data_IF_409266118121
#
_entry.id   IF_409266118121
#
_cell.length_a   1.000
_cell.length_b   1.000
_cell.length_c   1.000
_cell.angle_alpha   90.00
_cell.angle_beta   90.00
_cell.angle_gamma   90.00
#
_symmetry.space_group_name_H-M   'P 1'
#
loop_
_entity.id
_entity.type
_entity.pdbx_description
1 polymer ?
#
# COMPACT_ATOMS: atom_id res chain seq x y z
N UNK A 1 -14.85 -3.36 -18.53
CA UNK A 1 -13.77 -3.82 -19.58
C UNK A 1 -12.92 -2.47 -20.10
N UNK A 2 -11.95 -2.83 -19.87
CA UNK A 2 -11.38 -1.14 -20.04
C UNK A 2 -10.87 -0.72 -21.35
N UNK A 3 -10.38 0.93 -21.07
CA UNK A 3 -10.62 1.26 -22.28
C UNK A 3 -9.15 1.82 -22.38
N UNK A 4 -9.20 2.65 -23.93
CA UNK A 4 -7.66 3.59 -23.92
C UNK A 4 -6.92 4.70 -22.58
N UNK A 5 -8.19 5.83 -22.43
CA UNK A 5 -8.36 6.16 -21.55
C UNK A 5 -8.31 5.59 -20.01
N UNK A 6 -8.45 4.62 -19.38
CA UNK A 6 -7.94 4.43 -18.38
C UNK A 6 -6.82 3.81 -18.22
N UNK A 7 -6.15 3.21 -19.62
CA UNK A 7 -4.75 3.06 -19.81
C UNK A 7 -3.97 4.13 -19.72
N UNK A 8 -4.22 5.80 -19.95
CA UNK A 8 -3.70 6.14 -19.86
C UNK A 8 -3.56 7.15 -18.43
N UNK A 9 -4.38 6.67 -17.28
CA UNK A 9 -4.59 7.31 -16.03
C UNK A 9 -4.07 6.26 -15.35
N UNK A 10 -3.96 5.15 -15.97
CA UNK A 10 -2.94 3.93 -15.13
C UNK A 10 -1.06 4.37 -15.33
N UNK A 11 -0.85 4.99 -16.68
CA UNK A 11 0.03 5.50 -17.20
C UNK A 11 0.65 6.53 -16.53
N UNK A 12 -0.46 7.63 -16.04
CA UNK A 12 0.46 8.72 -15.13
C UNK A 12 0.37 8.59 -13.38
N UNK A 13 -0.55 7.90 -13.21
CA UNK A 13 -0.13 6.85 -11.75
C UNK A 13 1.03 6.43 -11.98
N UNK A 14 1.66 5.72 -13.13
CA UNK A 14 2.90 5.56 -12.75
C UNK A 14 4.10 6.71 -12.79
N UNK A 15 4.00 7.66 -13.86
CA UNK A 15 4.34 8.37 -13.81
C UNK A 15 4.65 9.38 -12.12
N UNK A 16 3.56 9.90 -11.86
CA UNK A 16 3.95 9.96 -10.52
C UNK A 16 4.59 9.45 -9.29
N UNK A 17 4.74 8.23 -9.59
CA UNK A 17 5.40 7.32 -8.68
C UNK A 17 6.99 7.46 -9.18
N UNK A 18 7.02 7.79 -10.65
CA UNK A 18 8.28 7.80 -11.05
C UNK A 18 9.60 9.23 -10.02
N UNK A 19 8.20 10.32 -9.65
CA UNK A 19 8.88 11.82 -9.24
C UNK A 19 10.29 11.15 -7.84
N UNK A 20 11.21 11.71 -8.04
CA UNK A 20 12.60 11.43 -6.90
C UNK A 20 12.22 11.05 -6.06
N UNK A 21 11.65 11.98 -5.00
CA UNK A 21 11.22 11.81 -4.16
C UNK A 21 10.21 11.11 -3.45
N UNK A 22 9.34 10.46 -4.42
CA UNK A 22 7.85 9.54 -4.37
C UNK A 22 8.64 8.13 -4.52
N UNK A 23 9.82 8.22 -5.28
CA UNK A 23 10.20 6.68 -5.27
C UNK A 23 11.05 6.77 -4.28
N UNK A 24 11.80 7.68 -3.48
CA UNK A 24 12.29 7.27 -2.69
C UNK A 24 11.74 6.81 -1.46
N UNK A 25 10.52 7.58 -0.97
CA UNK A 25 9.35 6.88 -0.15
C UNK A 25 9.03 5.89 -0.46
N UNK A 26 8.83 5.46 -1.57
CA UNK A 26 8.01 4.07 -1.78
C UNK A 26 9.47 3.20 -1.49
N UNK A 27 10.34 3.34 -2.10
CA UNK A 27 11.49 2.50 -1.81
C UNK A 27 11.53 2.12 0.08
N UNK A 28 11.58 3.38 0.81
CA UNK A 28 11.52 3.29 2.34
C UNK A 28 10.47 2.74 2.94
N UNK A 29 9.25 2.91 2.26
CA UNK A 29 7.95 2.17 2.65
C UNK A 29 7.88 1.05 2.77
N UNK A 30 8.21 0.21 1.16
CA UNK A 30 8.16 -0.92 0.73
C UNK A 30 9.13 -1.56 0.93
N UNK A 31 10.19 -1.54 1.21
CA UNK A 31 11.47 -2.19 1.30
C UNK A 31 12.70 -2.43 2.41
N UNK A 32 12.53 -1.07 3.12
CA UNK A 32 13.19 -0.34 4.42
C UNK A 32 12.36 -0.48 5.64
N UNK A 33 10.87 0.19 6.00
CA UNK A 33 10.30 0.31 7.01
C UNK A 33 9.65 -1.45 7.06
N UNK A 34 10.50 -2.18 8.13
CA UNK A 34 9.68 -3.03 8.66
C UNK A 34 9.65 -3.15 10.54
N UNK A 35 8.38 -2.63 10.91
CA UNK A 35 7.96 -2.97 11.83
C UNK A 35 7.85 -3.73 12.78
N UNK A 36 8.32 -4.62 13.70
CA UNK A 36 8.55 -5.71 14.24
C UNK A 36 7.51 -5.74 15.39
N UNK A 37 7.21 -4.20 16.14
CA UNK A 37 6.09 -4.28 17.02
C UNK A 37 5.56 -2.85 16.76
N UNK A 38 4.32 -3.06 17.93
CA UNK A 38 3.18 -2.03 17.78
C UNK A 38 3.79 -0.50 18.26
N UNK A 39 4.80 -0.92 18.83
CA UNK A 39 5.95 0.99 19.59
C UNK A 39 6.35 1.01 18.27
N UNK A 40 7.33 0.16 17.61
CA UNK A 40 7.84 0.55 16.30
C UNK A 40 7.01 1.28 15.21
N UNK A 41 6.16 0.88 14.93
CA UNK A 41 5.18 0.80 14.07
C UNK A 41 4.46 2.33 14.40
N UNK A 42 4.69 2.84 15.68
CA UNK A 42 3.90 3.89 16.34
C UNK A 42 5.19 4.92 16.40
N UNK A 43 6.57 5.37 16.30
CA UNK A 43 7.37 5.39 15.82
C UNK A 43 7.90 6.48 14.81
N UNK A 44 7.18 5.86 13.52
CA UNK A 44 6.87 6.65 11.99
C UNK A 44 6.20 7.56 12.30
N UNK A 45 5.02 7.50 13.69
CA UNK A 45 3.88 8.57 13.27
C UNK A 45 4.46 9.78 14.29
N UNK A 46 5.38 9.53 15.01
CA UNK A 46 6.13 10.98 15.41
C UNK A 46 6.14 11.79 14.41
N UNK A 47 6.27 13.15 14.72
CA UNK A 47 6.57 14.58 13.84
C UNK A 47 7.57 14.44 13.75
N UNK A 48 8.92 14.33 14.98
CA UNK A 48 10.20 14.54 14.91
C UNK A 48 10.95 13.28 13.93
N UNK A 49 10.46 12.53 13.60
CA UNK A 49 10.62 11.48 12.83
C UNK A 49 11.09 11.57 11.37
N UNK A 50 11.95 11.49 10.99
CA UNK A 50 11.89 12.19 9.90
C UNK A 50 11.74 11.34 8.17
N UNK A 51 11.17 10.33 8.22
CA UNK A 51 10.51 9.71 7.55
C UNK A 51 8.78 9.20 7.63
N UNK A 52 8.77 10.09 8.30
CA UNK A 52 6.86 10.17 9.01
C UNK A 52 6.26 10.91 7.13
N UNK A 53 7.11 11.70 6.99
CA UNK A 53 6.81 12.21 5.63
C UNK A 53 7.05 11.45 4.29
N UNK A 54 7.59 10.35 4.31
CA UNK A 54 7.53 9.46 3.37
C UNK A 54 6.38 8.19 3.14
N UNK A 55 6.08 8.28 4.97
CA UNK A 55 4.82 7.03 5.17
C UNK A 55 3.85 8.06 4.65
N UNK A 56 3.44 8.68 4.85
CA UNK A 56 2.44 9.95 4.84
C UNK A 56 2.06 9.86 3.34
N UNK A 57 3.50 10.07 2.87
CA UNK A 57 3.26 10.42 1.01
C UNK A 57 2.88 9.12 0.58
N UNK A 58 3.15 7.79 0.75
CA UNK A 58 3.15 6.80 0.39
C UNK A 58 1.31 6.16 0.24
N UNK A 59 1.29 6.12 1.61
CA UNK A 59 -0.34 6.17 2.02
C UNK A 59 -1.36 6.57 1.61
N UNK A 60 -0.99 8.40 1.62
CA UNK A 60 -2.52 9.09 1.10
C UNK A 60 -2.07 9.24 -0.49
N UNK A 61 -0.87 8.55 -1.20
CA UNK A 61 -1.06 8.33 -2.59
C UNK A 61 -1.70 7.32 -2.87
N UNK A 62 -2.07 6.16 -2.45
CA UNK A 62 -2.47 5.14 -2.97
C UNK A 62 -3.79 5.02 -2.21
N UNK A 63 -4.39 5.77 -0.80
CA UNK A 63 -5.81 6.08 -0.93
C UNK A 63 -6.46 6.69 -1.37
N UNK A 64 -5.90 8.10 -2.57
CA UNK A 64 -6.46 8.72 -2.97
C UNK A 64 -6.76 7.66 -4.50
N UNK A 65 -5.30 7.45 -5.36
CA UNK A 65 -5.23 6.63 -5.88
C UNK A 65 -6.70 5.37 -6.40
N UNK A 66 -7.08 4.59 -5.24
CA UNK A 66 -8.20 3.86 -4.88
C UNK A 66 -9.23 4.42 -4.96
N UNK A 67 -9.47 5.70 -5.30
CA UNK A 67 -10.70 6.30 -5.04
C UNK A 67 -10.89 5.88 -7.07
N UNK A 68 -10.45 5.64 -8.34
CA UNK A 68 -10.81 6.10 -8.80
C UNK A 68 -11.05 4.91 -9.34
N UNK A 69 -10.83 3.54 -9.36
CA UNK A 69 -11.51 2.85 -9.63
C UNK A 69 -12.99 2.83 -8.49
N UNK A 70 -13.04 3.00 -7.60
CA UNK A 70 -14.25 2.80 -6.84
C UNK A 70 -15.33 3.71 -6.64
N UNK A 71 -14.66 4.88 -7.97
CA UNK A 71 -15.69 5.97 -8.45
C UNK A 71 -16.01 5.78 -10.21
N UNK A 72 -15.82 4.18 -10.92
CA UNK A 72 -15.68 4.45 -12.04
C UNK A 72 -14.76 4.75 -13.06
N UNK A 73 -13.87 5.70 -12.62
CA UNK A 73 -13.00 6.70 -13.25
C UNK A 73 -12.01 5.74 -14.40
N UNK A 74 -11.26 4.84 -13.50
CA UNK A 74 -11.06 3.36 -13.45
C UNK A 74 -10.94 2.26 -13.68
N UNK A 75 -11.10 1.05 -15.09
CA UNK A 75 -12.13 -0.29 -14.62
C UNK A 75 -10.89 -0.96 -13.06
N UNK A 76 -11.97 -1.31 -12.29
CA UNK A 76 -11.08 -1.72 -11.23
C UNK A 76 -10.34 -3.32 -11.15
N UNK A 77 -10.82 -3.83 -12.61
CA UNK A 77 -9.46 -5.34 -12.71
C UNK A 77 -8.23 -4.47 -13.87
N UNK A 78 -8.34 -3.66 -14.11
CA UNK A 78 -7.23 -2.72 -14.66
C UNK A 78 -6.08 -2.06 -13.96
N UNK A 79 -6.60 -1.61 -12.66
CA UNK A 79 -5.98 -1.33 -11.21
C UNK A 79 -5.76 -2.07 -10.87
N UNK A 80 -6.27 -3.16 -10.36
CA UNK A 80 -5.55 -4.26 -9.59
C UNK A 80 -4.68 -4.80 -10.20
N UNK A 81 -4.64 -5.21 -11.78
CA UNK A 81 -3.19 -5.81 -12.46
C UNK A 81 -2.61 -4.97 -12.47
N UNK A 82 -2.51 -3.41 -11.72
CA UNK A 82 -1.02 -2.56 -12.93
C UNK A 82 -0.80 -1.86 -11.38
N UNK A 83 -1.35 -1.84 -10.33
CA UNK A 83 -1.15 -1.34 -8.87
C UNK A 83 -1.03 -2.06 -7.91
N UNK A 84 -0.29 -2.81 -8.02
CA UNK A 84 -0.08 -4.12 -6.75
C UNK A 84 0.73 -3.71 -5.85
N UNK A 85 1.22 -2.42 -5.64
CA UNK A 85 1.93 -1.59 -4.75
C UNK A 85 0.86 -1.74 -3.38
N UNK A 86 -0.14 -0.96 -4.17
CA UNK A 86 -1.51 -0.99 -3.27
C UNK A 86 -1.60 -1.92 -2.60
N UNK A 87 -2.26 -2.85 -3.07
CA UNK A 87 -2.58 -4.00 -2.20
C UNK A 87 -1.85 -4.95 -1.13
N UNK A 88 -0.30 -4.67 -1.74
CA UNK A 88 1.09 -4.87 -1.02
C UNK A 88 1.44 -4.43 0.70
N UNK A 89 0.95 -2.81 0.37
CA UNK A 89 1.21 -1.68 1.43
C UNK A 89 0.29 -2.19 2.48
N UNK A 90 -1.18 -2.23 1.88
CA UNK A 90 -2.19 -3.02 2.68
C UNK A 90 -1.95 -3.59 3.75
N UNK A 91 -1.83 -5.08 2.48
CA UNK A 91 -1.33 -6.31 3.31
C UNK A 91 -0.26 -6.15 4.34
N UNK A 92 0.69 -5.57 4.14
CA UNK A 92 2.19 -5.18 5.11
C UNK A 92 1.50 -4.85 6.03
N UNK A 93 0.55 -3.87 6.62
CA UNK A 93 0.75 -3.06 7.37
C UNK A 93 -0.85 -3.03 8.41
N UNK A 94 -2.10 -4.05 7.63
CA UNK A 94 -3.20 -3.47 8.03
C UNK A 94 -3.48 -3.46 9.42
N UNK A 95 -2.40 -5.54 9.81
CA UNK A 95 -3.40 -6.07 11.12
C UNK A 95 -2.17 -4.83 12.38
N UNK A 96 -0.96 -4.58 12.24
CA UNK A 96 0.00 -4.22 13.11
C UNK A 96 -1.02 -2.39 13.07
N UNK A 97 -1.16 -2.00 11.84
CA UNK A 97 -2.18 -0.60 12.24
C UNK A 97 -3.11 -0.73 12.73
N UNK A 98 -3.78 -1.62 12.51
CA UNK A 98 -5.04 -1.91 13.17
C UNK A 98 -5.51 -2.11 14.40
N UNK A 99 -4.27 -3.16 15.15
CA UNK A 99 -3.51 -3.18 16.41
C UNK A 99 -3.31 -1.62 17.09
N UNK A 100 -2.32 -1.12 16.39
CA UNK A 100 -1.50 0.18 16.40
C UNK A 100 -2.78 1.48 17.04
N UNK A 101 -3.72 1.28 16.25
CA UNK A 101 -4.89 2.89 16.11
C UNK A 101 -6.80 2.46 16.38
N UNK A 102 -6.26 0.83 16.38
CA UNK A 102 -8.12 0.90 16.48
C UNK A 102 -9.13 0.96 14.81
N UNK A 103 -8.75 2.14 14.35
CA UNK A 103 -9.00 2.06 13.09
C UNK A 103 -8.60 1.42 12.02
N UNK A 104 -9.67 0.91 11.02
CA UNK A 104 -9.31 0.06 9.55
C UNK A 104 -8.17 1.02 8.60
N UNK A 105 -7.06 0.21 8.44
CA UNK A 105 -5.83 0.91 7.38
C UNK A 105 -6.11 0.74 6.30
N UNK A 106 -5.77 1.87 5.52
CA UNK A 106 -6.33 2.19 4.26
C UNK A 106 -7.77 1.78 3.64
N UNK A 107 -8.58 2.27 3.87
CA UNK A 107 -9.86 2.13 3.51
C UNK A 107 -10.75 2.03 2.25
N UNK A 108 -10.13 2.63 1.63
CA UNK A 108 -10.48 2.82 -0.14
C UNK A 108 -9.86 1.72 -0.85
N UNK A 109 -8.31 1.40 -0.26
CA UNK A 109 -7.92 0.32 -0.91
C UNK A 109 -8.52 -1.16 0.03
N UNK A 110 -8.90 -1.42 0.89
CA UNK A 110 -10.18 -2.46 1.82
C UNK A 110 -10.99 -2.37 0.66
N UNK A 111 -12.23 -1.63 0.57
CA UNK A 111 -13.39 -1.31 -0.35
C UNK A 111 -12.85 -1.96 -1.64
N UNK A 112 -11.47 -1.84 -2.34
CA UNK A 112 -11.44 -2.29 -3.59
C UNK A 112 -11.06 -4.00 -3.49
N UNK A 113 -10.28 -4.86 -2.66
CA UNK A 113 -10.05 -5.98 -2.46
C UNK A 113 -11.46 -6.75 -1.71
N UNK A 114 -12.13 -5.96 -0.75
CA UNK A 114 -13.70 -6.97 -0.57
C UNK A 114 -14.64 -6.33 -1.84
N UNK A 115 -14.20 -5.86 -2.87
CA UNK A 115 -15.29 -5.61 -3.93
C UNK A 115 -15.40 -7.22 -5.09
N UNK A 116 -14.61 -7.91 -4.77
CA UNK A 116 -14.26 -8.98 -5.77
C UNK A 116 -13.56 -10.31 -5.12
N UNK A 117 -14.07 -11.63 -5.67
CA UNK A 117 -12.92 -12.85 -4.87
C UNK A 117 -11.41 -12.86 -5.13
N UNK A 118 -11.54 -12.18 -6.61
CA UNK A 118 -10.49 -12.25 -7.44
C UNK A 118 -9.30 -11.51 -6.37
N UNK A 119 -9.96 -10.10 -6.36
CA UNK A 119 -8.89 -9.34 -5.53
C UNK A 119 -8.55 -9.58 -4.05
N UNK A 120 -9.70 -9.92 -3.22
CA UNK A 120 -9.14 -11.24 -2.06
C UNK A 120 -8.33 -12.14 -2.50
N UNK A 121 -8.38 -12.93 -3.20
CA UNK A 121 -7.38 -13.93 -3.13
C UNK A 121 -6.14 -13.90 -3.44
N UNK A 122 -5.90 -12.37 -4.25
CA UNK A 122 -4.49 -11.62 -4.64
C UNK A 122 -4.18 -11.29 -3.36
N UNK A 123 -5.07 -10.43 -2.37
CA UNK A 123 -4.73 -9.96 -1.12
C UNK A 123 -4.05 -11.20 -0.18
N UNK A 124 -4.64 -12.05 -0.16
CA UNK A 124 -4.37 -13.08 0.43
C UNK A 124 -3.30 -13.84 0.35
N UNK A 125 -2.65 -14.28 -0.83
CA UNK A 125 -1.22 -14.68 -1.48
C UNK A 125 -0.39 -13.64 -1.38
N UNK A 126 -0.76 -12.25 -1.20
CA UNK A 126 0.42 -11.14 -0.80
C UNK A 126 0.51 -11.34 0.78
N UNK A 127 -0.72 -11.62 1.47
CA UNK A 127 -0.23 -11.79 3.36
C UNK A 127 0.61 -12.79 3.30
N UNK A 128 0.50 -13.98 2.61
CA UNK A 128 1.18 -15.05 2.70
C UNK A 128 3.00 -14.94 2.80
N UNK A 129 2.84 -14.28 1.02
CA UNK A 129 4.05 -13.68 1.30
C UNK A 129 5.13 -12.98 2.05
N UNK A 130 4.39 -11.93 2.17
CA UNK A 130 4.52 -11.13 3.72
C UNK A 130 4.91 -11.37 4.91
N UNK A 131 4.76 -12.62 5.31
CA UNK A 131 4.78 -12.79 6.06
C UNK A 131 6.22 -13.57 6.23
N UNK A 132 6.05 -14.47 5.35
CA UNK A 132 7.79 -15.10 5.35
C UNK A 132 8.88 -14.31 4.58
N UNK A 133 8.42 -13.04 4.34
CA UNK A 133 9.35 -11.65 3.95
C UNK A 133 9.20 -11.06 5.49
N UNK A 134 8.74 -11.11 6.34
CA UNK A 134 8.47 -10.22 7.81
C UNK A 134 9.97 -11.06 8.78
N UNK A 135 9.58 -12.28 8.66
CA UNK A 135 10.60 -13.24 9.36
C UNK A 135 11.61 -13.62 8.81
N UNK A 136 12.33 -13.06 8.14
CA UNK A 136 13.10 -12.68 7.40
C UNK A 136 14.26 -11.57 7.72
N UNK A 137 13.61 -10.67 7.39
CA UNK A 137 14.09 -9.15 8.01
C UNK A 137 14.00 -9.08 9.24
N UNK A 138 13.21 -9.67 10.58
CA UNK A 138 13.51 -9.32 11.59
C UNK A 138 14.27 -10.22 12.16
N UNK A 139 14.76 -11.60 11.58
CA UNK A 139 15.69 -12.50 12.14
C UNK A 139 17.31 -11.50 11.68
N UNK A 140 17.21 -10.68 10.88
CA UNK A 140 18.43 -10.26 9.77
C UNK A 140 18.92 -8.66 10.99
N UNK A 141 17.80 -8.91 11.63
CA UNK A 141 18.01 -7.48 12.84
C UNK A 141 18.67 -7.91 14.12
N UNK A 142 18.32 -9.16 14.44
CA UNK A 142 18.87 -9.92 15.67
C UNK A 142 20.22 -10.34 15.41
#
# INVERSE_FOLDING_TARGET
MATPADADIVLKLYELRREEVMRKARNYVGMEFWPASVDEFREIHKPTNPNNVYWRQVITFWEMAAQLPLHGAVDSDLFLATQGEALFIRAKFADISEEATGNTFMPNTKKLVDGSEKAQAQFEAVKKQLAARRAQVVAAKA
#
